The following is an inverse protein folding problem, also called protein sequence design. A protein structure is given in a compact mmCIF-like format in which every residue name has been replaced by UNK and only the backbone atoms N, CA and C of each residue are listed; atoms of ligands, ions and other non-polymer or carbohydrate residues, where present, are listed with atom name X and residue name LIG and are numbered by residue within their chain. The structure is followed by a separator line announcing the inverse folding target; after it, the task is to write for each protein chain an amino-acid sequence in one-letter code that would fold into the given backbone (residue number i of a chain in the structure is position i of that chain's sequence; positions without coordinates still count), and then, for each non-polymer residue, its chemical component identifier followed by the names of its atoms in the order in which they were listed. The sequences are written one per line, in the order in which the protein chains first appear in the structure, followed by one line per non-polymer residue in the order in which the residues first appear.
data_IF_577920429116
#
_entry.id   IF_577920429116
#
_cell.length_a   1.000
_cell.length_b   1.000
_cell.length_c   1.000
_cell.angle_alpha   90.00
_cell.angle_beta   90.00
_cell.angle_gamma   90.00
#
_symmetry.space_group_name_H-M   'P 1'
#
loop_
_entity.id
_entity.type
_entity.pdbx_description
1 polymer ?
#
# COMPACT_ATOMS: atom_id res chain seq x y z
N UNK A 1 21.56 15.82 5.29
CA UNK A 1 22.05 14.93 3.73
C UNK A 1 20.85 14.46 3.88
N UNK A 2 20.12 13.53 2.40
CA UNK A 2 19.21 12.71 2.64
C UNK A 2 20.09 11.21 2.89
N UNK A 3 21.93 11.30 2.59
CA UNK A 3 22.36 9.90 3.27
C UNK A 3 22.99 9.97 4.31
N UNK A 4 22.43 10.75 5.14
CA UNK A 4 22.75 10.98 6.54
C UNK A 4 21.07 10.30 7.16
N UNK A 5 20.26 10.10 6.90
CA UNK A 5 18.69 9.63 7.51
C UNK A 5 18.86 8.70 6.80
N UNK A 6 19.19 8.01 6.14
CA UNK A 6 19.08 6.27 5.63
C UNK A 6 19.31 5.50 6.83
N UNK A 7 20.81 5.76 7.47
CA UNK A 7 20.78 4.45 8.53
C UNK A 7 20.17 4.44 9.28
N UNK A 8 19.25 5.73 9.90
CA UNK A 8 18.14 5.77 10.75
C UNK A 8 17.13 5.44 10.76
N UNK A 9 17.05 4.80 9.35
CA UNK A 9 15.81 4.33 9.11
C UNK A 9 15.79 3.01 8.60
N UNK A 10 16.97 2.55 8.46
CA UNK A 10 16.90 0.92 8.51
C UNK A 10 17.31 0.80 9.87
N UNK A 11 17.69 1.16 10.55
CA UNK A 11 17.72 0.66 12.23
C UNK A 11 16.21 0.66 13.23
N UNK A 12 15.66 1.77 12.78
CA UNK A 12 14.02 1.92 13.22
C UNK A 12 13.23 0.87 12.40
N UNK A 13 13.32 0.64 11.29
CA UNK A 13 12.32 -1.08 10.28
C UNK A 13 12.93 -2.08 11.34
N UNK A 14 14.51 -2.30 11.02
CA UNK A 14 15.07 -3.33 11.61
C UNK A 14 14.59 -3.78 13.59
N UNK A 15 14.04 -2.56 14.24
CA UNK A 15 13.91 -2.65 15.60
C UNK A 15 12.46 -3.13 15.39
N UNK A 16 12.01 -2.62 14.57
CA UNK A 16 10.44 -2.97 14.21
C UNK A 16 10.41 -4.55 14.00
N UNK A 17 10.89 -5.05 12.68
CA UNK A 17 10.72 -6.19 12.46
C UNK A 17 10.61 -7.23 13.81
N UNK A 18 12.20 -7.15 14.19
CA UNK A 18 12.88 -7.94 15.22
C UNK A 18 11.73 -7.92 16.40
N UNK A 19 10.72 -6.91 16.49
CA UNK A 19 10.12 -6.90 17.84
C UNK A 19 8.61 -7.27 17.22
N UNK A 20 8.40 -7.71 16.16
CA UNK A 20 7.50 -8.48 15.29
C UNK A 20 6.94 -10.11 15.52
N UNK A 21 8.27 -9.92 15.32
CA UNK A 21 8.91 -11.89 15.19
C UNK A 21 8.92 -12.66 17.31
N UNK A 22 8.36 -11.20 18.06
CA UNK A 22 8.36 -11.79 19.21
C UNK A 22 7.14 -12.54 19.34
N UNK A 23 7.11 -13.59 20.43
CA UNK A 23 5.93 -14.74 20.29
C UNK A 23 4.76 -13.98 20.89
N UNK A 24 4.76 -12.69 21.54
CA UNK A 24 3.13 -12.13 21.85
C UNK A 24 2.53 -11.38 20.39
N UNK A 25 3.15 -11.57 19.65
CA UNK A 25 2.44 -10.78 18.58
C UNK A 25 2.36 -11.67 17.18
N UNK A 26 2.19 -13.09 17.99
CA UNK A 26 1.87 -14.00 16.78
C UNK A 26 0.55 -13.91 16.51
N UNK A 27 -0.52 -13.59 17.46
CA UNK A 27 -1.98 -13.42 17.25
C UNK A 27 -1.97 -11.96 16.05
N UNK A 28 -1.23 -11.20 15.92
CA UNK A 28 -1.15 -9.92 15.48
C UNK A 28 -0.71 -8.73 16.47
N UNK A 29 -0.76 -7.99 15.29
CA UNK A 29 -0.14 -6.41 16.32
C UNK A 29 -0.93 -5.14 15.43
N UNK A 30 -0.95 -3.85 16.18
CA UNK A 30 -1.44 -2.68 15.59
C UNK A 30 -0.10 -2.11 15.64
N UNK A 31 0.66 -1.40 14.89
CA UNK A 31 1.94 -0.56 14.26
C UNK A 31 1.33 1.11 14.25
N UNK A 32 1.28 1.71 15.23
CA UNK A 32 1.31 3.37 14.98
C UNK A 32 2.29 4.41 14.27
N UNK A 33 1.84 4.78 13.75
CA UNK A 33 2.79 6.23 13.25
C UNK A 33 4.29 4.71 11.78
N UNK A 34 3.98 3.82 11.47
CA UNK A 34 4.25 2.97 10.63
C UNK A 34 3.44 2.77 9.47
N UNK A 35 4.08 2.93 7.93
CA UNK A 35 5.56 3.51 7.64
C UNK A 35 5.29 5.37 7.38
N UNK A 36 6.73 6.11 7.39
CA UNK A 36 6.57 7.37 7.16
C UNK A 36 7.23 8.17 6.19
N UNK A 37 8.45 6.94 5.35
CA UNK A 37 8.77 7.25 4.52
C UNK A 37 8.69 6.05 3.44
N UNK A 38 9.37 6.13 2.27
CA UNK A 38 9.10 5.26 0.87
C UNK A 38 10.41 4.43 1.47
N UNK A 39 11.48 4.93 1.94
CA UNK A 39 11.92 3.66 2.19
C UNK A 39 11.35 2.48 3.51
N UNK A 40 10.66 2.92 4.36
CA UNK A 40 9.76 2.24 4.82
C UNK A 40 9.08 1.42 4.63
N UNK A 41 8.06 2.04 3.39
CA UNK A 41 7.15 1.30 2.68
C UNK A 41 7.69 0.18 1.95
N UNK A 42 9.39 0.37 1.17
CA UNK A 42 9.64 -0.43 0.02
C UNK A 42 9.98 -1.52 1.38
N UNK A 43 10.56 -0.94 2.48
CA UNK A 43 11.06 -2.61 3.72
C UNK A 43 9.29 -3.28 4.13
N UNK A 44 8.32 -2.19 4.37
CA UNK A 44 7.07 -3.18 4.33
C UNK A 44 6.44 -4.28 3.41
N UNK A 45 6.83 -3.35 2.15
CA UNK A 45 6.05 -4.74 0.73
C UNK A 45 7.52 -5.72 0.91
N UNK A 46 9.10 -5.35 0.68
CA UNK A 46 9.68 -7.02 1.25
C UNK A 46 9.35 -7.52 2.36
N UNK A 47 9.27 -7.02 3.14
CA UNK A 47 8.38 -8.11 4.37
C UNK A 47 7.23 -8.84 4.19
N UNK A 48 6.47 -8.47 3.53
CA UNK A 48 5.13 -9.66 2.90
C UNK A 48 5.42 -9.82 1.50
N UNK A 49 6.63 -9.68 0.76
CA UNK A 49 6.79 -10.71 -0.15
C UNK A 49 7.18 -11.87 0.34
N UNK A 50 8.52 -11.51 1.66
CA UNK A 50 9.04 -12.08 2.01
C UNK A 50 8.34 -13.85 2.82
N UNK A 51 7.37 -12.79 3.51
CA UNK A 51 6.21 -13.77 3.54
C UNK A 51 5.61 -14.89 3.32
N UNK A 52 5.25 -14.33 1.86
CA UNK A 52 4.45 -15.13 1.26
C UNK A 52 5.21 -16.07 0.60
N UNK A 53 6.41 -15.36 0.23
CA UNK A 53 7.72 -16.54 -0.26
C UNK A 53 7.70 -17.95 0.73
N UNK A 54 8.22 -17.66 1.60
CA UNK A 54 8.04 -19.05 3.15
C UNK A 54 6.75 -19.46 3.14
N UNK A 55 5.50 -19.05 3.26
CA UNK A 55 4.33 -19.92 3.28
C UNK A 55 4.21 -20.67 1.78
N UNK A 56 5.00 -19.99 0.54
CA UNK A 56 4.98 -21.31 -0.80
C UNK A 56 5.89 -22.53 -0.66
N UNK A 57 7.11 -21.85 0.15
CA UNK A 57 8.10 -22.55 0.68
C UNK A 57 7.91 -24.05 1.14
N UNK A 58 6.76 -24.00 2.59
CA UNK A 58 6.62 -24.44 3.31
C UNK A 58 5.18 -25.26 3.85
N UNK A 59 4.64 -24.48 2.28
CA UNK A 59 2.87 -24.87 2.89
C UNK A 59 2.67 -26.44 2.53
N UNK A 60 3.60 -27.52 2.40
CA UNK A 60 3.07 -28.59 1.68
C UNK A 60 4.18 -29.42 2.72
N UNK A 61 4.56 -29.06 3.61
CA UNK A 61 5.36 -29.65 4.87
C UNK A 61 4.86 -29.35 5.94
N UNK A 62 5.50 -30.20 7.23
CA UNK A 62 4.68 -30.13 8.58
C UNK A 62 4.89 -28.81 9.46
N UNK A 63 6.08 -28.10 8.90
CA UNK A 63 5.78 -26.29 9.01
C UNK A 63 5.12 -25.48 8.35
N UNK A 64 4.43 -25.65 7.38
CA UNK A 64 3.43 -25.15 6.89
C UNK A 64 2.58 -24.37 7.65
N UNK A 65 2.24 -24.62 8.81
CA UNK A 65 1.18 -24.34 10.14
C UNK A 65 1.96 -23.17 10.48
N UNK A 66 3.39 -23.03 10.66
CA UNK A 66 4.41 -21.88 11.03
C UNK A 66 4.28 -20.83 10.26
N UNK A 67 3.57 -20.49 8.78
CA UNK A 67 3.88 -20.08 8.30
C UNK A 67 2.41 -19.20 7.93
N UNK A 68 1.20 -19.00 8.41
CA UNK A 68 -0.08 -18.27 7.81
C UNK A 68 0.29 -17.53 6.76
N UNK A 69 -1.35 -16.98 6.41
CA UNK A 69 -1.59 -15.92 5.32
C UNK A 69 -1.29 -14.99 6.19
N UNK A 70 -0.49 -13.84 5.22
CA UNK A 70 -0.01 -12.70 6.16
C UNK A 70 -1.02 -11.56 5.84
N UNK A 71 -2.09 -11.52 6.76
CA UNK A 71 -2.69 -10.39 6.63
C UNK A 71 -2.22 -9.06 6.86
N UNK A 72 -2.05 -7.73 6.23
CA UNK A 72 -1.72 -6.84 6.15
C UNK A 72 -2.67 -5.67 6.13
N UNK A 73 -3.07 -4.55 6.98
CA UNK A 73 -4.05 -3.96 7.02
C UNK A 73 -3.42 -2.07 7.09
N UNK A 74 -3.36 -1.28 6.03
CA UNK A 74 -3.28 -0.09 6.20
C UNK A 74 -4.33 1.06 6.49
N UNK A 75 -4.48 1.24 7.81
CA UNK A 75 -5.41 2.67 8.34
C UNK A 75 -5.01 3.96 8.14
N UNK A 76 -5.03 4.99 7.45
CA UNK A 76 -5.33 5.89 7.19
C UNK A 76 -6.42 6.78 7.37
N UNK A 77 -6.01 7.61 8.94
CA UNK A 77 -6.88 8.50 9.56
C UNK A 77 -6.83 9.73 9.02
N UNK A 78 -7.90 10.59 8.13
CA UNK A 78 -7.33 11.80 7.78
C UNK A 78 -8.85 12.57 8.44
N UNK A 79 -7.90 14.04 8.82
CA UNK A 79 -8.70 14.78 9.13
C UNK A 79 -8.39 16.16 8.28
N UNK A 80 -9.27 17.31 8.29
CA UNK A 80 -8.90 18.54 7.36
C UNK A 80 -7.74 19.34 8.46
N UNK A 81 -6.97 20.10 8.01
CA UNK A 81 -6.17 20.70 8.31
C UNK A 81 -6.69 21.58 9.47
N UNK A 82 -7.63 22.68 9.59
CA UNK A 82 -8.25 22.94 10.65
C UNK A 82 -8.35 22.24 11.62
N UNK A 83 -9.20 20.88 11.98
CA UNK A 83 -9.57 20.03 12.63
C UNK A 83 -8.25 19.48 13.41
N UNK A 84 -6.76 19.38 12.51
CA UNK A 84 -5.83 18.51 13.10
C UNK A 84 -5.08 19.69 14.06
N UNK A 85 -5.04 20.93 13.20
CA UNK A 85 -4.39 22.20 14.20
C UNK A 85 -5.67 22.31 15.29
N UNK A 86 -6.85 22.31 15.20
CA UNK A 86 -7.49 22.41 16.36
C UNK A 86 -7.13 20.66 18.02
N UNK A 87 -7.24 19.93 17.00
CA UNK A 87 -6.85 18.90 17.81
C UNK A 87 -5.29 18.66 18.73
N UNK A 88 -4.41 19.54 18.05
CA UNK A 88 -2.82 19.73 18.46
C UNK A 88 -2.68 20.63 19.74
N UNK A 89 -3.31 21.92 19.42
CA UNK A 89 -3.48 22.71 20.14
C UNK A 89 -4.37 22.02 21.37
N UNK A 90 -5.35 21.91 21.36
CA UNK A 90 -6.07 20.88 22.64
C UNK A 90 -5.18 20.31 23.27
N UNK A 91 -4.88 19.53 22.81
CA UNK A 91 -4.05 17.92 23.73
C UNK A 91 -2.77 19.00 24.07
N UNK A 92 -1.96 19.90 23.43
CA UNK A 92 -1.15 20.68 23.94
C UNK A 92 -1.23 21.25 25.41
N UNK A 93 -2.75 21.93 25.36
CA UNK A 93 -3.29 22.70 26.30
C UNK A 93 -3.53 21.49 27.73
N UNK A 94 -4.16 20.35 27.22
CA UNK A 94 -4.37 19.50 28.31
C UNK A 94 -2.96 18.95 28.63
N UNK A 95 -2.43 18.28 28.34
CA UNK A 95 -0.99 18.31 28.60
C UNK A 95 -0.38 19.41 29.57
N UNK A 96 -0.48 20.45 29.70
CA UNK A 96 -0.52 21.31 30.48
C UNK A 96 -0.47 21.61 31.84
N UNK A 97 -1.98 21.27 31.91
CA UNK A 97 -3.04 21.28 32.75
C UNK A 97 -2.91 19.99 33.30
N UNK A 98 -2.43 18.75 32.57
CA UNK A 98 -1.75 17.80 33.55
C UNK A 98 -0.71 18.25 34.36
N UNK A 99 0.68 18.67 33.48
CA UNK A 99 1.69 18.64 34.37
C UNK A 99 1.53 19.50 35.75
N UNK A 100 0.93 20.38 35.51
CA UNK A 100 0.75 21.19 36.71
C UNK A 100 -0.17 20.94 37.72
N UNK A 101 -1.03 19.73 37.66
CA UNK A 101 -1.56 18.84 38.36
C UNK A 101 -0.24 17.83 39.34
N UNK A 102 0.47 17.27 38.16
CA UNK A 102 1.47 16.33 37.70
C UNK A 102 2.29 17.05 39.36
N UNK A 103 3.04 18.30 39.03
CA UNK A 103 3.61 18.90 39.89
C UNK A 103 3.18 19.45 41.48
N UNK A 104 1.94 19.52 41.40
CA UNK A 104 1.32 19.89 42.78
C UNK A 104 1.38 18.59 43.61
N UNK A 105 1.05 17.10 42.82
CA UNK A 105 1.10 15.92 43.36
C UNK A 105 2.17 15.03 43.42
N UNK A 106 3.80 15.98 42.94
CA UNK A 106 4.91 15.19 42.94
C UNK A 106 5.17 13.89 41.94
N UNK A 107 4.04 14.20 41.20
CA UNK A 107 4.21 12.67 40.28
C UNK A 107 5.27 13.87 39.12
N UNK A 108 5.30 12.32 37.98
CA UNK A 108 6.08 12.89 36.52
C UNK A 108 5.28 13.43 36.07
N UNK A 109 5.90 14.79 35.13
CA UNK A 109 5.27 15.66 34.22
C UNK A 109 5.71 14.38 32.75
N UNK A 110 4.96 15.01 32.12
CA UNK A 110 4.88 14.58 30.29
C UNK A 110 5.43 15.43 29.54
N UNK A 111 6.23 15.01 28.66
CA UNK A 111 7.04 15.65 27.68
C UNK A 111 5.80 16.30 27.18
N UNK A 112 5.84 17.98 26.55
CA UNK A 112 4.51 18.53 25.48
C UNK A 112 5.58 18.79 24.75
N UNK A 113 4.92 18.55 23.61
CA UNK A 113 4.90 18.79 22.32
C UNK A 113 5.13 20.13 21.73
N UNK A 114 6.44 20.73 21.71
CA UNK A 114 6.47 22.34 20.95
C UNK A 114 5.53 22.38 19.59
N UNK A 115 5.20 21.35 18.68
CA UNK A 115 4.33 21.14 17.64
C UNK A 115 2.80 21.79 18.50
N UNK A 116 2.81 21.34 19.91
CA UNK A 116 1.50 21.40 20.01
C UNK A 116 0.99 22.82 20.64
N UNK A 117 1.49 23.39 20.78
CA UNK A 117 1.93 24.80 21.55
C UNK A 117 1.51 25.96 20.49
N UNK A 118 1.53 25.57 19.17
CA UNK A 118 1.53 26.78 18.30
C UNK A 118 1.17 26.27 16.91
N UNK A 119 0.13 27.48 16.39
CA UNK A 119 -0.69 27.22 15.61
C UNK A 119 0.34 26.85 14.26
N UNK A 120 1.24 27.51 13.83
CA UNK A 120 1.75 27.75 12.24
C UNK A 120 2.88 26.53 13.09
N UNK A 121 4.05 25.64 13.47
CA UNK A 121 3.97 24.77 13.85
C UNK A 121 3.09 23.54 13.45
N UNK A 122 2.04 23.38 14.25
CA UNK A 122 0.86 22.43 14.24
C UNK A 122 0.59 22.45 11.90
N UNK A 123 0.28 23.56 11.73
CA UNK A 123 0.27 23.59 10.10
C UNK A 123 1.33 23.16 9.03
N UNK A 124 2.20 23.34 9.69
CA UNK A 124 3.49 23.02 9.43
C UNK A 124 3.87 21.28 9.42
N UNK A 125 3.38 20.77 10.70
CA UNK A 125 3.73 19.36 10.88
C UNK A 125 2.80 18.67 10.06
N UNK A 126 1.13 19.08 9.58
CA UNK A 126 0.07 18.96 9.24
C UNK A 126 0.87 19.01 7.53
N UNK A 127 1.31 19.69 6.99
CA UNK A 127 2.18 20.02 5.37
C UNK A 127 2.90 19.23 5.11
N UNK A 128 3.96 19.09 6.23
CA UNK A 128 5.37 17.76 6.15
C UNK A 128 4.17 16.19 6.03
N UNK A 129 3.27 16.25 6.53
CA UNK A 129 2.95 14.55 6.76
C UNK A 129 2.31 14.83 5.16
N UNK A 130 1.04 15.65 4.58
CA UNK A 130 0.61 15.43 3.37
C UNK A 130 1.34 15.39 2.43
N UNK A 131 2.79 16.46 2.41
CA UNK A 131 3.75 16.34 1.50
C UNK A 131 4.65 15.03 1.22
N UNK A 132 4.95 14.71 2.39
CA UNK A 132 6.36 13.41 2.63
C UNK A 132 5.96 11.73 3.23
N UNK A 133 4.82 11.86 3.72
CA UNK A 133 4.26 10.38 4.06
C UNK A 133 3.00 10.16 3.35
N UNK A 134 2.07 10.93 2.87
CA UNK A 134 0.35 10.51 2.05
C UNK A 134 1.15 9.86 0.93
N UNK A 135 2.13 10.77 0.18
CA UNK A 135 2.33 9.75 -1.25
C UNK A 135 2.96 8.51 -1.15
N UNK A 136 4.10 8.32 -0.29
CA UNK A 136 4.43 6.89 -0.15
C UNK A 136 3.22 5.63 0.68
N UNK A 137 2.45 6.45 1.52
CA UNK A 137 1.42 5.33 1.46
C UNK A 137 0.20 4.98 0.97
N UNK A 138 -0.19 6.18 -0.07
CA UNK A 138 -0.95 5.40 -1.26
C UNK A 138 -0.73 4.58 -2.16
N UNK A 139 1.07 4.34 -2.19
CA UNK A 139 1.57 2.85 -3.19
C UNK A 139 1.37 2.30 -2.54
N UNK A 140 0.96 2.16 -1.11
CA UNK A 140 0.63 0.61 -0.62
C UNK A 140 -0.80 -0.01 -1.38
N UNK A 141 -1.46 0.76 -1.27
CA UNK A 141 -3.14 0.43 -2.00
C UNK A 141 -3.29 -0.33 -2.97
N UNK A 142 -2.14 -1.05 -3.97
CA UNK A 142 -2.30 -2.02 -5.13
C UNK A 142 -1.83 -3.47 -4.52
N UNK A 143 -1.32 -3.17 -3.14
CA UNK A 143 -0.63 -3.94 -2.53
C UNK A 143 -1.21 -5.21 -1.13
N UNK A 144 -1.85 -3.73 -0.30
CA UNK A 144 -2.29 -4.54 0.88
C UNK A 144 -4.11 -3.83 0.83
N UNK A 145 -4.80 -4.29 1.82
CA UNK A 145 -6.01 -4.01 1.89
C UNK A 145 -5.86 -1.78 2.89
N UNK A 146 -6.20 -1.73 2.11
CA UNK A 146 -5.79 -0.16 2.19
C UNK A 146 -7.24 0.39 2.91
N UNK A 147 -7.87 1.03 4.14
CA UNK A 147 -8.43 1.80 4.38
C UNK A 147 -8.46 3.26 4.66
N UNK A 148 -8.86 4.13 3.96
CA UNK A 148 -8.85 5.27 4.39
C UNK A 148 -10.24 5.86 4.68
N UNK A 149 -9.92 6.20 6.32
CA UNK A 149 -11.35 6.42 7.20
C UNK A 149 -11.35 7.95 7.87
N UNK A 150 -12.64 8.99 7.59
CA UNK A 150 -12.90 9.95 7.91
C UNK A 150 -12.58 9.67 9.23
N UNK A 151 -11.52 10.64 9.85
CA UNK A 151 -11.59 10.67 11.09
C UNK A 151 -12.08 11.73 12.13
N UNK A 152 -12.65 12.47 11.61
CA UNK A 152 -13.82 13.53 11.75
C UNK A 152 -14.83 13.40 12.92
N UNK A 153 -14.82 13.80 13.68
CA UNK A 153 -15.74 13.41 14.83
C UNK A 153 -15.41 13.41 16.23
N UNK A 154 -16.42 12.45 16.59
CA UNK A 154 -15.51 12.06 18.54
C UNK A 154 -15.22 11.13 18.25
N UNK A 155 -14.35 10.32 19.49
CA UNK A 155 -13.44 9.52 19.34
C UNK A 155 -14.30 8.23 19.12
N UNK A 156 -15.85 7.87 20.13
CA UNK A 156 -16.32 7.05 19.18
C UNK A 156 -16.94 6.59 17.85
N UNK A 157 -17.18 7.76 17.74
CA UNK A 157 -17.72 7.77 15.99
C UNK A 157 -16.10 6.95 15.36
N UNK A 158 -15.66 7.51 15.25
CA UNK A 158 -14.10 7.51 14.83
C UNK A 158 -13.94 5.55 15.02
N UNK A 159 -14.16 5.29 16.14
CA UNK A 159 -13.75 4.23 16.83
C UNK A 159 -15.04 3.07 15.62
N UNK A 160 -16.35 3.98 15.81
CA UNK A 160 -17.71 2.64 15.20
C UNK A 160 -17.27 2.57 13.59
N UNK A 161 -16.48 3.86 13.24
CA UNK A 161 -16.33 3.66 11.43
C UNK A 161 -14.97 2.80 11.39
N UNK A 162 -14.29 2.87 11.90
CA UNK A 162 -12.90 1.87 11.74
C UNK A 162 -13.53 0.31 11.93
N UNK A 163 -14.16 -0.10 13.06
CA UNK A 163 -14.90 -1.16 13.50
C UNK A 163 -15.83 -1.78 11.73
N UNK A 164 -16.63 -0.83 11.46
CA UNK A 164 -17.25 -1.08 10.61
C UNK A 164 -16.59 -1.30 9.54
N UNK A 165 -15.62 -0.95 8.90
CA UNK A 165 -14.60 -0.79 7.93
C UNK A 165 -14.13 -1.69 7.87
N UNK A 166 -13.13 -2.48 9.34
CA UNK A 166 -12.31 -3.99 9.16
C UNK A 166 -13.54 -5.12 9.04
N UNK A 167 -14.74 -4.60 9.58
CA UNK A 167 -15.57 -5.90 9.21
C UNK A 167 -15.95 -6.06 8.15
N UNK A 168 -16.54 -4.94 7.54
CA UNK A 168 -16.82 -5.19 5.92
C UNK A 168 -15.57 -5.44 4.71
N UNK A 169 -14.56 -5.18 5.15
CA UNK A 169 -13.02 -5.88 4.41
C UNK A 169 -12.74 -6.99 4.80
N UNK A 170 -13.22 -7.56 6.35
CA UNK A 170 -12.86 -8.87 6.48
C UNK A 170 -13.70 -10.18 5.83
N UNK A 171 -15.21 -9.57 5.29
CA UNK A 171 -16.33 -10.33 4.71
C UNK A 171 -15.72 -10.59 3.44
N UNK A 172 -15.28 -9.75 2.57
CA UNK A 172 -14.79 -10.25 1.24
C UNK A 172 -12.95 -10.07 1.13
N UNK A 173 -12.73 -10.90 2.03
CA UNK A 173 -11.21 -11.52 2.49
C UNK A 173 -11.90 -13.22 1.53
N UNK A 174 -11.20 -13.85 0.76
CA UNK A 174 -10.80 -15.03 0.40
C UNK A 174 -10.23 -15.84 1.34
N UNK A 175 -11.39 -16.84 1.74
CA UNK A 175 -11.02 -17.98 2.61
C UNK A 175 -8.82 -18.43 2.27
N UNK A 176 -8.52 -19.29 3.21
CA UNK A 176 -7.43 -19.77 2.80
C UNK A 176 -7.16 -20.54 2.03
N UNK A 177 -8.39 -21.67 1.91
CA UNK A 177 -8.15 -22.43 0.45
C UNK A 177 -8.37 -22.28 -0.39
N UNK A 178 -9.31 -20.97 -0.79
CA UNK A 178 -9.07 -20.08 -2.12
C UNK A 178 -8.12 -19.30 -2.36
N UNK A 179 -7.80 -18.91 -1.34
CA UNK A 179 -6.14 -17.85 -1.50
C UNK A 179 -5.00 -18.59 -1.86
N UNK A 180 -4.97 -20.11 -1.30
CA UNK A 180 -3.71 -20.63 -1.69
C UNK A 180 -4.10 -21.33 -2.95
N UNK A 181 -5.18 -21.57 -4.00
CA UNK A 181 -5.56 -22.49 -4.86
C UNK A 181 -5.13 -21.18 -6.30
N UNK A 182 -5.60 -20.09 -5.59
CA UNK A 182 -5.47 -18.66 -6.88
C UNK A 182 -3.65 -18.41 -6.62
N UNK A 183 -3.23 -18.43 -5.42
CA UNK A 183 -2.21 -17.45 -5.87
C UNK A 183 -1.11 -17.67 -6.19
N UNK A 184 -0.75 -19.16 -6.74
CA UNK A 184 0.16 -19.87 -7.97
C UNK A 184 -0.17 -19.04 -9.57
N UNK A 185 -1.24 -18.57 -9.76
CA UNK A 185 -1.77 -17.76 -10.76
C UNK A 185 -1.27 -16.86 -11.08
N UNK A 186 -0.53 -16.12 -11.80
CA UNK A 186 0.42 -15.33 -12.15
C UNK A 186 -0.67 -13.95 -12.55
N UNK A 187 -0.41 -12.45 -11.85
CA UNK A 187 -1.29 -11.55 -12.41
C UNK A 187 -1.23 -11.13 -13.87
N UNK A 188 -2.07 -10.45 -13.93
CA UNK A 188 -2.60 -10.24 -15.73
C UNK A 188 -1.40 -9.40 -16.19
N UNK A 189 -0.61 -8.47 -15.08
CA UNK A 189 0.28 -7.48 -15.21
C UNK A 189 1.15 -8.43 -15.66
N UNK A 190 1.96 -9.27 -14.90
CA UNK A 190 3.25 -10.20 -14.82
C UNK A 190 3.08 -10.86 -16.42
N UNK A 191 1.84 -11.43 -16.75
CA UNK A 191 1.49 -12.08 -17.85
C UNK A 191 1.88 -11.21 -19.00
N UNK A 192 1.80 -9.82 -19.21
CA UNK A 192 1.20 -9.14 -20.11
C UNK A 192 2.61 -8.57 -20.42
N UNK A 193 3.57 -8.02 -18.79
CA UNK A 193 4.93 -7.59 -19.00
C UNK A 193 5.66 -8.71 -20.21
N UNK A 194 5.66 -10.10 -19.74
CA UNK A 194 6.61 -10.89 -20.45
C UNK A 194 5.98 -11.10 -21.51
N UNK A 195 4.41 -11.01 -21.82
CA UNK A 195 4.01 -11.50 -23.28
C UNK A 195 4.47 -10.18 -24.17
N UNK A 196 4.47 -8.99 -23.68
CA UNK A 196 4.97 -8.02 -24.50
C UNK A 196 6.40 -7.68 -24.55
N UNK A 197 7.58 -8.31 -23.87
CA UNK A 197 8.68 -8.50 -23.93
C UNK A 197 8.93 -9.64 -25.23
N UNK A 198 8.05 -10.36 -25.37
CA UNK A 198 8.49 -11.77 -26.51
C UNK A 198 7.99 -11.34 -27.71
N UNK A 199 6.23 -10.65 -27.51
CA UNK A 199 5.68 -10.21 -28.67
C UNK A 199 6.95 -8.94 -29.40
N UNK A 200 7.46 -7.87 -28.55
CA UNK A 200 8.57 -7.37 -29.46
C UNK A 200 9.71 -8.03 -29.90
N UNK A 201 10.25 -8.79 -29.17
CA UNK A 201 11.58 -9.88 -30.03
C UNK A 201 10.64 -10.61 -31.44
N UNK A 202 9.53 -10.77 -31.45
CA UNK A 202 9.69 -11.69 -32.27
C UNK A 202 9.01 -10.59 -33.46
N UNK A 203 8.31 -9.70 -33.04
CA UNK A 203 8.11 -8.77 -34.07
C UNK A 203 9.46 -8.04 -35.13
N UNK A 204 10.42 -7.69 -34.05
CA UNK A 204 12.30 -7.45 -34.24
C UNK A 204 12.32 -8.49 -35.49
N UNK A 205 12.06 -9.48 -35.31
CA UNK A 205 12.84 -11.04 -35.87
C UNK A 205 11.99 -11.14 -36.90
N UNK A 206 10.60 -11.27 -37.38
CA UNK A 206 10.10 -10.94 -38.58
C UNK A 206 10.17 -9.62 -39.45
N UNK A 207 10.48 -8.65 -39.28
CA UNK A 207 11.10 -7.46 -39.67
C UNK A 207 12.46 -7.48 -40.36
N UNK A 208 13.22 -8.04 -39.83
CA UNK A 208 14.71 -8.39 -39.74
C UNK A 208 14.53 -9.95 -41.14
N UNK A 209 13.80 -11.25 -41.30
CA UNK A 209 14.22 -11.50 -41.54
C UNK A 209 12.99 -12.25 -42.77
N UNK A 210 11.62 -11.23 -42.81
CA UNK A 210 10.79 -11.28 -43.63
C UNK A 210 10.30 -10.40 -43.60
N UNK A 211 10.90 -9.37 -44.19
CA UNK A 211 10.59 -7.57 -44.35
C UNK A 211 9.73 -7.22 -45.18
N UNK A 212 9.53 -7.94 -46.25
CA UNK A 212 8.19 -8.01 -47.81
C UNK A 212 6.65 -7.95 -46.92
N UNK A 213 7.18 -9.68 -45.99
CA UNK A 213 5.45 -10.39 -45.09
C UNK A 213 5.17 -9.43 -44.38
N UNK A 214 6.70 -8.89 -43.88
CA UNK A 214 6.09 -8.21 -42.51
C UNK A 214 5.75 -6.94 -42.82
N UNK A 215 6.01 -6.53 -43.90
CA UNK A 215 5.45 -4.56 -44.60
C UNK A 215 4.33 -4.98 -45.02
N UNK A 216 4.45 -6.41 -45.80
CA UNK A 216 2.29 -6.14 -46.12
C UNK A 216 1.36 -7.08 -45.22
N UNK A 217 1.69 -7.33 -44.24
CA UNK A 217 0.69 -7.65 -42.92
C UNK A 217 0.39 -6.41 -42.61
N UNK A 218 1.21 -5.57 -42.25
CA UNK A 218 1.77 -4.06 -41.53
C UNK A 218 0.37 -3.19 -42.07
N UNK A 219 0.61 -3.37 -43.18
CA UNK A 219 -0.39 -2.73 -44.61
C UNK A 219 -1.67 -2.99 -44.17
N UNK A 220 -1.83 -4.51 -44.24
CA UNK A 220 -2.99 -5.30 -44.07
C UNK A 220 -3.83 -4.74 -42.57
N UNK A 221 -3.20 -4.98 -41.92
CA UNK A 221 -4.05 -4.17 -40.66
C UNK A 221 -4.04 -2.86 -40.64
N UNK A 222 -3.43 -1.65 -41.30
CA UNK A 222 -4.26 -0.05 -41.42
C UNK A 222 -4.90 -0.25 -42.36
N UNK A 223 -4.62 -0.36 -43.32
CA UNK A 223 -5.68 -0.67 -44.74
C UNK A 223 -7.14 -0.97 -44.50
N UNK A 224 -7.66 -2.36 -43.72
CA UNK A 224 -8.67 -3.53 -43.66
C UNK A 224 -9.00 -3.40 -41.59
N UNK A 225 -7.91 -4.28 -41.41
CA UNK A 225 -8.60 -4.21 -40.23
C UNK A 225 -8.47 -2.97 -38.70
N UNK A 226 -7.96 -1.79 -38.70
CA UNK A 226 -8.00 -0.77 -37.99
C UNK A 226 -9.19 0.17 -38.37
N UNK A 227 -9.81 0.14 -39.29
CA UNK A 227 -11.13 0.71 -39.63
C UNK A 227 -12.35 -0.27 -39.57
N UNK A 228 -12.41 -1.15 -39.03
CA UNK A 228 -12.94 -1.79 -38.72
C UNK A 228 -13.28 -2.02 -37.27
N UNK A 229 -12.51 -2.25 -36.58
CA UNK A 229 -12.17 -2.27 -35.23
C UNK A 229 -12.99 -0.89 -34.97
N UNK A 230 -12.15 0.18 -35.57
CA UNK A 230 -12.84 1.67 -34.94
C UNK A 230 -14.30 2.12 -35.40
N UNK A 231 -14.52 1.33 -36.42
CA UNK A 231 -16.04 1.76 -36.49
C UNK A 231 -17.09 1.04 -35.55
N UNK A 232 -16.57 -0.31 -35.10
CA UNK A 232 -16.86 -1.49 -33.79
C UNK A 232 -16.94 -1.37 -32.35
N UNK A 233 -15.64 0.08 -32.53
CA UNK A 233 -15.14 0.15 -30.99
C UNK A 233 -16.39 0.24 -29.77
N UNK A 234 -18.03 0.58 -29.84
CA UNK A 234 -18.84 0.55 -29.20
C UNK A 234 -19.32 -0.68 -28.93
N UNK A 235 -19.24 -1.14 -30.16
CA UNK A 235 -20.05 -2.65 -29.91
C UNK A 235 -19.03 -4.01 -29.26
N UNK A 236 -18.22 -3.66 -29.32
CA UNK A 236 -17.18 -4.57 -28.48
C UNK A 236 -16.62 -5.81 -29.25
N UNK A 237 -17.54 -5.82 -30.59
CA UNK A 237 -16.69 -6.95 -31.31
C UNK A 237 -16.46 -6.23 -33.20
N UNK A 238 -15.48 -7.19 -33.28
CA UNK A 238 -15.05 -6.60 -34.99
C UNK A 238 -14.76 -8.07 -35.56
N UNK A 239 -15.52 -8.04 -36.90
CA UNK A 239 -14.84 -9.20 -37.22
C UNK A 239 -14.59 -8.57 -39.34
N UNK A 240 -13.59 -9.35 -38.77
CA UNK A 240 -13.12 -8.97 -40.43
C UNK A 240 -12.38 -9.73 -41.36
N UNK A 241 -13.24 -10.55 -42.27
CA UNK A 241 -12.83 -11.12 -43.94
C UNK A 241 -11.76 -10.91 -44.26
N UNK A 242 -10.76 -11.44 -44.48
CA UNK A 242 -9.58 -11.42 -45.07
C UNK A 242 -9.68 -12.28 -46.45
N UNK A 243 -9.70 -11.85 -47.97
CA UNK A 243 -9.88 -12.89 -48.75
C UNK A 243 -8.31 -12.88 -48.81
N UNK A 244 -7.90 -13.75 -49.29
CA UNK A 244 -6.41 -14.33 -49.40
C UNK A 244 -6.20 -14.56 -51.14
#
# INVERSE_FOLDING_TARGET
SLHDALPIYREVVEILFRKLLEPQYVTGAVVDGFPRSMVQVECLKHLFARLNDLRQEFRHTADGVRFPKPHFHILVLFVDENESVRRQLKRGQECLEQNERAKRDGAAEIEVRKTDLNADAARNRYRVFKERTYEPLQSLRDIFHYHFINAQGSLPEVQARIIKELQYQSSLELSEETYDLISPIPLSSQITQHARQDLVRRLDDYAERQTVLFRRVIELIQEKFLPIIRSHAISGQAHVNIET
#
